data_IF_837622720493
#
_entry.id   IF_837622720493
#
_cell.length_a   1.000
_cell.length_b   1.000
_cell.length_c   1.000
_cell.angle_alpha   90.00
_cell.angle_beta   90.00
_cell.angle_gamma   90.00
#
_symmetry.space_group_name_H-M   'P 1'
#
loop_
_entity.id
_entity.type
_entity.pdbx_description
1 polymer ?
#
# COMPACT_ATOMS: atom_id res chain seq x y z
N UNK A 1 31.47 20.37 10.58
CA UNK A 1 30.93 21.02 9.10
C UNK A 1 31.89 22.39 9.01
N UNK A 2 32.79 22.67 9.38
CA UNK A 2 32.99 24.61 9.12
C UNK A 2 34.53 23.78 8.27
N UNK A 3 34.10 23.61 6.74
CA UNK A 3 35.27 23.51 5.43
C UNK A 3 34.56 24.61 5.06
N UNK A 4 34.83 26.27 4.52
CA UNK A 4 34.75 26.93 4.00
C UNK A 4 34.32 26.55 2.46
N UNK A 5 35.19 25.71 1.95
CA UNK A 5 36.06 25.19 0.79
C UNK A 5 35.25 23.84 0.34
N UNK A 6 34.47 23.82 0.74
CA UNK A 6 33.23 22.58 0.20
C UNK A 6 32.38 22.71 -0.54
N UNK A 7 31.95 21.52 -1.43
CA UNK A 7 30.38 21.87 -2.01
C UNK A 7 29.62 21.31 -1.38
N UNK A 8 28.45 21.52 -1.59
CA UNK A 8 26.89 20.41 -0.81
C UNK A 8 26.87 19.18 -1.50
N UNK A 9 27.66 18.46 -2.06
CA UNK A 9 28.03 17.19 -2.46
C UNK A 9 29.44 16.38 -2.07
N UNK A 10 30.13 17.46 -1.64
CA UNK A 10 31.27 16.93 -0.31
C UNK A 10 30.74 16.74 1.33
N UNK A 11 30.03 18.17 0.91
CA UNK A 11 29.42 17.94 2.51
C UNK A 11 28.98 16.79 3.28
N UNK A 12 27.82 16.81 1.71
CA UNK A 12 27.02 15.61 1.98
C UNK A 12 27.83 14.28 1.79
N UNK A 13 28.57 13.99 1.56
CA UNK A 13 29.52 12.68 0.97
C UNK A 13 29.84 12.85 2.33
N UNK A 14 30.58 13.68 3.38
CA UNK A 14 31.64 13.59 4.42
C UNK A 14 30.17 13.39 5.51
N UNK A 15 28.88 13.49 5.36
CA UNK A 15 27.97 13.18 6.44
C UNK A 15 27.59 11.68 6.09
N UNK A 16 28.26 10.76 5.01
CA UNK A 16 27.56 9.80 4.48
C UNK A 16 28.11 8.86 5.15
N UNK A 17 29.79 9.21 5.34
CA UNK A 17 30.87 8.85 5.67
C UNK A 17 31.30 8.47 6.51
N UNK A 18 30.56 9.55 7.65
CA UNK A 18 30.92 9.77 9.35
C UNK A 18 29.68 8.58 9.81
N UNK A 19 28.54 8.70 9.13
CA UNK A 19 27.08 7.67 9.34
C UNK A 19 28.01 6.51 9.17
N UNK A 20 28.50 6.20 8.09
CA UNK A 20 28.90 4.28 8.16
C UNK A 20 30.14 4.22 9.32
N UNK A 21 30.65 5.57 9.46
CA UNK A 21 32.08 5.21 10.71
C UNK A 21 31.44 5.12 11.61
N UNK A 22 30.57 5.50 12.52
CA UNK A 22 29.44 5.88 13.48
C UNK A 22 28.82 4.56 13.47
N UNK A 23 28.19 3.85 12.63
CA UNK A 23 27.31 3.01 12.28
C UNK A 23 26.15 3.19 12.57
N UNK A 24 25.98 4.72 12.64
CA UNK A 24 24.17 5.12 12.97
C UNK A 24 23.76 4.82 11.75
N UNK A 25 21.68 4.42 11.88
CA UNK A 25 21.01 4.83 11.52
C UNK A 25 20.68 5.79 10.66
N UNK A 26 20.09 6.20 9.57
CA UNK A 26 19.63 6.86 8.59
C UNK A 26 19.04 8.57 9.48
N UNK A 27 18.40 8.21 10.23
CA UNK A 27 17.45 8.86 11.00
C UNK A 27 18.34 9.75 12.42
N UNK A 28 18.81 8.51 12.79
CA UNK A 28 20.16 9.42 14.28
C UNK A 28 21.26 10.32 13.75
N UNK A 29 21.84 10.02 12.29
CA UNK A 29 22.58 10.45 12.27
C UNK A 29 22.01 11.73 11.50
N UNK A 30 21.11 11.73 10.66
CA UNK A 30 20.55 13.52 10.52
C UNK A 30 19.84 13.83 11.58
N UNK A 31 19.61 13.23 12.65
CA UNK A 31 19.46 14.36 13.82
C UNK A 31 20.70 14.87 14.98
N UNK A 32 21.62 14.07 14.32
CA UNK A 32 22.70 14.72 14.70
C UNK A 32 23.08 16.17 14.39
N UNK A 33 22.63 16.39 12.73
CA UNK A 33 22.68 17.05 11.93
C UNK A 33 21.81 18.36 12.04
N UNK A 34 20.82 18.22 12.45
CA UNK A 34 19.52 18.56 13.11
C UNK A 34 19.57 19.69 14.06
N UNK A 35 20.41 19.06 15.15
CA UNK A 35 20.46 19.46 16.07
C UNK A 35 22.20 20.53 16.33
N UNK A 36 22.62 20.84 14.96
CA UNK A 36 23.31 21.90 14.78
C UNK A 36 23.05 23.04 14.11
N UNK A 37 21.92 23.23 13.63
CA UNK A 37 20.97 24.01 13.11
C UNK A 37 20.96 25.37 13.99
N UNK A 38 20.31 25.02 15.28
CA UNK A 38 20.45 26.34 16.27
C UNK A 38 21.24 27.04 16.56
N UNK A 39 22.45 26.18 17.03
CA UNK A 39 23.75 26.60 17.80
C UNK A 39 24.78 27.37 16.11
N UNK A 40 24.47 27.28 15.11
CA UNK A 40 24.90 27.96 13.92
C UNK A 40 24.41 29.48 13.11
N UNK A 41 25.50 29.71 13.55
CA UNK A 41 25.29 31.15 13.28
C UNK A 41 26.04 32.18 11.80
N UNK A 42 26.71 30.61 10.84
CA UNK A 42 27.07 31.35 9.74
C UNK A 42 25.44 30.31 8.53
N UNK A 43 25.30 31.47 7.73
CA UNK A 43 23.96 31.18 6.51
C UNK A 43 24.68 30.00 6.01
N UNK A 44 25.74 29.62 5.30
CA UNK A 44 26.26 28.75 4.75
C UNK A 44 25.97 27.34 5.45
N UNK A 45 26.43 27.62 6.74
CA UNK A 45 26.03 26.07 7.80
C UNK A 45 24.70 26.02 7.66
N UNK A 46 23.71 26.65 8.08
CA UNK A 46 22.51 26.27 8.24
C UNK A 46 21.71 25.95 6.60
N UNK A 47 22.31 26.35 5.62
CA UNK A 47 22.07 25.82 3.99
C UNK A 47 22.52 24.54 4.02
N UNK A 48 23.96 24.09 4.19
CA UNK A 48 24.09 22.75 4.44
C UNK A 48 23.60 21.76 5.20
N UNK A 49 23.01 22.28 6.52
CA UNK A 49 21.91 21.29 7.04
C UNK A 49 20.68 21.09 6.57
N UNK A 50 20.22 22.16 6.02
CA UNK A 50 18.78 22.11 5.55
C UNK A 50 19.17 20.83 4.29
N UNK A 51 20.18 21.31 3.36
CA UNK A 51 20.24 20.66 2.21
C UNK A 51 20.77 18.77 2.94
N UNK A 52 20.93 18.82 3.37
CA UNK A 52 21.77 17.48 3.81
C UNK A 52 20.22 16.93 4.39
N UNK A 53 19.57 17.75 5.42
CA UNK A 53 18.15 16.77 5.88
C UNK A 53 17.30 16.85 5.00
N UNK A 54 17.27 17.47 3.78
CA UNK A 54 16.48 17.72 2.56
C UNK A 54 16.80 15.99 2.13
N UNK A 55 18.29 16.26 1.23
CA UNK A 55 18.95 15.41 -0.03
C UNK A 55 19.01 13.77 1.16
N UNK A 56 18.81 13.38 2.00
CA UNK A 56 18.98 12.38 2.80
C UNK A 56 17.44 11.31 2.43
N UNK A 57 16.55 12.21 2.22
CA UNK A 57 15.47 11.78 2.40
C UNK A 57 14.65 11.71 0.91
N UNK A 58 15.21 12.47 -0.37
CA UNK A 58 14.71 12.66 -1.60
C UNK A 58 14.07 11.34 -1.97
N UNK A 59 14.38 10.18 -1.36
CA UNK A 59 13.69 8.87 -1.89
C UNK A 59 11.79 8.72 -1.34
N UNK A 60 11.75 9.83 -0.65
CA UNK A 60 10.63 10.10 -0.02
C UNK A 60 9.80 10.79 -0.60
N UNK A 61 8.55 11.15 -0.34
CA UNK A 61 7.72 12.23 -0.77
C UNK A 61 7.53 13.28 0.38
N UNK A 62 7.80 14.55 0.13
CA UNK A 62 8.13 15.69 1.06
C UNK A 62 7.30 15.30 2.30
N UNK A 63 6.13 15.07 2.57
CA UNK A 63 5.17 14.43 3.30
C UNK A 63 5.55 13.56 4.51
N UNK A 64 6.17 12.64 3.68
CA UNK A 64 6.85 11.83 4.52
C UNK A 64 8.31 12.22 5.70
N UNK A 65 9.00 13.41 4.94
CA UNK A 65 10.14 13.77 4.93
C UNK A 65 10.24 14.01 6.84
N UNK A 66 11.18 13.10 7.65
CA UNK A 66 11.26 13.16 9.17
C UNK A 66 11.14 14.21 9.67
N UNK A 67 11.85 15.68 9.16
CA UNK A 67 11.92 17.32 9.67
C UNK A 67 11.08 17.53 9.15
N UNK A 68 10.16 17.54 8.13
CA UNK A 68 8.59 18.25 7.91
C UNK A 68 8.65 19.89 8.61
N UNK A 69 8.29 18.95 9.88
CA UNK A 69 7.82 19.72 11.02
C UNK A 69 8.42 20.76 11.20
N UNK A 70 9.90 20.39 11.21
CA UNK A 70 10.97 21.76 11.48
C UNK A 70 11.10 22.51 10.20
N UNK A 71 10.75 22.26 8.82
CA UNK A 71 10.79 22.64 7.74
C UNK A 71 9.36 24.05 7.99
N UNK A 72 8.70 23.42 8.26
CA UNK A 72 7.25 24.20 8.36
C UNK A 72 7.38 25.36 9.61
N UNK A 73 7.89 24.59 10.56
CA UNK A 73 8.21 26.19 11.81
C UNK A 73 9.31 27.28 11.28
N UNK A 74 10.42 26.63 10.96
CA UNK A 74 11.51 27.49 10.00
C UNK A 74 11.18 28.93 9.16
N UNK A 75 10.01 28.00 8.45
CA UNK A 75 9.51 29.12 7.26
C UNK A 75 8.26 30.14 7.91
N UNK A 76 7.50 29.41 8.94
CA UNK A 76 7.23 30.67 9.79
C UNK A 76 7.98 31.58 10.54
N UNK A 77 9.10 31.33 11.23
CA UNK A 77 10.01 31.59 12.01
C UNK A 77 10.38 33.00 10.89
N UNK A 78 11.31 32.52 10.02
CA UNK A 78 12.43 33.11 9.10
C UNK A 78 11.54 34.44 8.33
N UNK A 79 12.13 35.60 8.25
CA UNK A 79 11.77 36.29 7.24
C UNK A 79 12.00 36.04 5.81
N UNK A 80 10.37 36.29 5.25
CA UNK A 80 10.43 36.15 3.78
C UNK A 80 11.44 37.17 2.24
N UNK A 81 12.58 37.66 3.28
CA UNK A 81 13.09 37.93 2.12
C UNK A 81 14.61 37.23 2.72
N UNK A 82 14.67 36.31 3.54
CA UNK A 82 16.11 35.92 3.50
C UNK A 82 16.23 34.42 2.64
N UNK A 83 17.63 33.98 2.57
CA UNK A 83 18.14 32.89 1.88
C UNK A 83 17.51 31.89 1.83
N UNK A 84 17.53 31.41 3.53
CA UNK A 84 16.75 30.28 4.05
C UNK A 84 15.62 29.95 3.98
N UNK A 85 14.46 31.11 4.18
CA UNK A 85 13.76 30.92 3.74
C UNK A 85 13.23 30.63 2.26
N UNK A 86 13.94 31.35 1.38
CA UNK A 86 13.10 31.16 0.07
C UNK A 86 13.71 29.38 -0.53
N UNK A 87 15.11 29.27 0.36
CA UNK A 87 15.65 27.73 -0.02
C UNK A 87 14.89 26.40 0.50
N UNK A 88 13.75 26.89 1.71
CA UNK A 88 12.92 25.89 2.08
C UNK A 88 11.86 25.86 1.58
N UNK A 89 11.80 26.67 0.58
CA UNK A 89 9.87 27.14 -0.37
C UNK A 89 10.61 26.10 -1.41
N UNK A 90 11.81 26.15 -1.50
CA UNK A 90 12.24 25.20 -2.73
C UNK A 90 12.57 23.76 -2.54
N UNK A 91 12.59 23.54 -1.21
CA UNK A 91 12.67 22.41 -0.72
C UNK A 91 11.29 21.59 -0.63
N UNK A 92 10.19 22.75 -0.01
CA UNK A 92 8.55 21.79 -0.01
C UNK A 92 8.11 21.99 -1.47
N UNK A 93 8.13 23.05 -2.29
CA UNK A 93 7.59 22.86 -3.71
C UNK A 93 7.94 21.97 -4.43
N UNK A 94 9.26 21.20 -4.01
CA UNK A 94 10.08 20.04 -4.49
C UNK A 94 10.64 20.49 -6.45
N UNK A 95 10.82 21.88 -6.20
CA UNK A 95 11.57 22.69 -7.20
C UNK A 95 13.46 22.71 -6.69
N UNK A 96 13.63 21.82 -5.99
CA UNK A 96 15.41 22.55 -5.53
C UNK A 96 16.05 22.28 -6.41
N UNK A 97 16.90 22.47 -7.43
CA UNK A 97 17.44 22.14 -8.27
C UNK A 97 19.44 21.54 -7.70
N UNK A 98 19.60 20.59 -8.60
CA UNK A 98 21.03 20.24 -8.35
C UNK A 98 22.22 21.11 -7.86
N UNK A 99 22.06 21.19 -6.64
CA UNK A 99 22.97 22.28 -6.01
C UNK A 99 24.62 21.70 -5.76
N UNK A 100 24.61 20.10 -6.14
CA UNK A 100 26.02 19.67 -5.46
C UNK A 100 27.16 20.43 -6.21
N UNK A 101 27.41 20.64 -7.28
CA UNK A 101 28.36 21.54 -7.42
C UNK A 101 28.86 22.85 -7.17
N UNK A 102 27.77 23.53 -6.35
CA UNK A 102 27.81 24.93 -6.15
C UNK A 102 28.00 24.98 -4.33
N UNK A 103 28.81 25.97 -3.73
CA UNK A 103 29.40 25.94 -2.43
C UNK A 103 28.24 26.86 -1.68
N UNK A 104 27.74 26.49 -0.72
CA UNK A 104 26.67 27.19 0.45
C UNK A 104 27.41 28.33 0.70
N UNK A 105 28.34 29.01 0.81
CA UNK A 105 28.65 30.58 0.64
C UNK A 105 28.56 30.91 -0.50
N UNK A 106 28.29 30.79 -1.89
CA UNK A 106 28.42 31.37 -2.69
C UNK A 106 26.95 31.66 -3.39
N UNK A 107 25.86 30.63 -2.95
CA UNK A 107 24.77 30.49 -2.97
C UNK A 107 23.91 31.65 -2.67
N UNK A 108 23.13 32.44 -3.70
CA UNK A 108 22.08 33.67 -3.76
C UNK A 108 21.02 33.39 -4.37
N UNK A 109 19.48 34.11 -3.98
CA UNK A 109 18.55 34.27 -4.59
C UNK A 109 18.02 33.86 -6.02
N UNK A 110 19.33 34.24 -6.77
CA UNK A 110 19.46 35.05 -7.99
C UNK A 110 19.88 33.31 -8.88
N UNK A 111 20.21 32.49 -8.16
CA UNK A 111 20.25 30.75 -8.80
C UNK A 111 19.23 30.06 -8.36
N UNK A 112 18.94 30.74 -7.56
CA UNK A 112 17.28 29.50 -7.14
C UNK A 112 16.15 29.86 -8.24
N UNK A 113 15.24 28.82 -8.46
CA UNK A 113 14.10 28.83 -9.10
C UNK A 113 13.35 29.61 -8.44
N UNK A 114 12.27 30.51 -9.15
CA UNK A 114 11.26 31.72 -8.73
C UNK A 114 10.28 30.44 -8.06
N UNK A 115 10.43 30.43 -6.68
CA UNK A 115 9.36 29.93 -6.11
C UNK A 115 7.90 30.65 -5.95
N UNK A 116 6.63 29.65 -6.24
CA UNK A 116 4.99 30.19 -6.89
C UNK A 116 4.44 30.77 -5.05
N UNK A 117 5.28 30.25 -4.06
CA UNK A 117 4.47 30.35 -2.71
C UNK A 117 3.32 30.42 -3.16
N UNK A 118 3.13 28.82 -3.03
CA UNK A 118 1.57 28.08 -3.19
C UNK A 118 1.41 27.95 -1.66
N UNK A 119 0.54 28.98 -1.17
CA UNK A 119 0.21 29.40 0.09
C UNK A 119 -0.41 27.97 0.69
N UNK A 120 -1.48 27.52 -0.47
CA UNK A 120 -2.24 26.56 -0.41
C UNK A 120 -1.00 24.87 -0.57
N UNK A 121 -0.88 25.15 -0.99
CA UNK A 121 0.14 23.51 -1.10
C UNK A 121 1.24 24.02 0.73
N UNK A 122 1.59 24.77 1.34
CA UNK A 122 2.13 25.18 2.63
C UNK A 122 1.19 24.75 3.85
N UNK A 123 -0.25 25.21 3.65
CA UNK A 123 -1.46 25.39 4.24
C UNK A 123 -2.01 23.51 4.37
N UNK A 124 -1.53 23.00 3.47
CA UNK A 124 -1.82 21.47 3.55
C UNK A 124 -0.93 20.61 3.90
N UNK A 125 0.87 21.12 3.95
CA UNK A 125 1.59 20.44 4.90
C UNK A 125 1.67 20.97 6.05
N UNK A 126 0.87 21.87 6.51
CA UNK A 126 0.88 22.37 7.92
C UNK A 126 -0.39 21.31 8.57
N UNK A 127 -1.83 21.10 8.06
CA UNK A 127 -2.77 20.36 8.46
C UNK A 127 -2.28 19.30 8.34
N UNK A 128 -1.86 18.44 7.58
CA UNK A 128 -0.72 17.21 7.64
C UNK A 128 0.48 17.19 8.79
N UNK A 129 1.01 17.97 9.18
CA UNK A 129 2.27 17.69 10.18
C UNK A 129 1.31 18.03 12.00
N UNK A 130 0.27 19.25 11.48
CA UNK A 130 -0.89 19.22 12.79
C UNK A 130 -1.42 17.87 13.06
N UNK A 131 -2.13 17.61 12.29
CA UNK A 131 -2.95 15.76 12.27
C UNK A 131 -2.12 14.82 12.40
N UNK A 132 -0.56 14.90 12.23
CA UNK A 132 0.34 13.76 12.86
C UNK A 132 0.52 14.29 14.10
N UNK A 133 0.46 15.36 14.88
CA UNK A 133 1.10 16.07 16.19
C UNK A 133 0.28 15.37 17.12
N UNK A 134 -1.28 15.55 17.03
CA UNK A 134 -2.45 15.39 17.76
C UNK A 134 -2.40 14.25 17.90
N UNK A 135 -2.18 13.06 16.66
CA UNK A 135 -2.20 11.69 16.99
C UNK A 135 -1.06 11.38 16.24
N UNK A 136 0.13 10.69 17.02
CA UNK A 136 1.32 10.33 15.70
C UNK A 136 0.77 8.89 15.86
N UNK A 137 -0.04 8.20 15.71
CA UNK A 137 -0.61 6.88 14.93
C UNK A 137 -1.42 7.58 13.86
N UNK A 138 -1.81 8.95 13.60
CA UNK A 138 -2.37 9.01 12.19
C UNK A 138 -2.12 8.78 11.28
N UNK A 139 -2.30 7.62 10.53
CA UNK A 139 -2.30 7.52 8.83
C UNK A 139 -2.91 8.41 8.36
N UNK A 140 -1.86 9.37 7.50
CA UNK A 140 -2.61 10.39 6.49
C UNK A 140 -3.13 9.81 5.27
N UNK A 141 -4.60 9.43 4.60
CA UNK A 141 -4.58 8.86 3.82
C UNK A 141 -4.53 10.09 2.69
N UNK A 142 -4.08 9.00 1.48
CA UNK A 142 -4.05 9.82 0.25
C UNK A 142 -5.64 10.16 -0.15
N UNK A 143 -5.92 11.06 -0.21
CA UNK A 143 -7.40 11.38 -1.11
C UNK A 143 -7.39 10.85 -2.52
N UNK A 144 -6.67 10.73 -3.46
CA UNK A 144 -6.68 10.26 -4.53
C UNK A 144 -6.61 8.57 -4.27
N UNK A 145 -6.17 7.73 -3.44
CA UNK A 145 -6.37 6.16 -2.83
C UNK A 145 -7.44 6.19 -2.60
N UNK A 146 -8.55 6.89 -1.37
CA UNK A 146 -9.35 6.73 -0.69
C UNK A 146 -10.79 6.83 -2.09
N UNK A 147 -10.58 7.69 -3.08
CA UNK A 147 -11.31 7.77 -4.23
C UNK A 147 -11.48 6.87 -5.02
N UNK A 148 -10.34 6.29 -5.17
CA UNK A 148 -9.88 4.87 -6.13
C UNK A 148 -10.36 3.36 -5.22
N UNK A 149 -10.23 3.71 -4.17
CA UNK A 149 -10.78 2.48 -3.25
C UNK A 149 -12.81 2.96 -3.24
N UNK A 150 -12.96 3.74 -3.18
CA UNK A 150 -14.29 4.03 -3.38
C UNK A 150 -14.71 3.59 -4.53
N UNK A 151 -14.15 4.31 -5.79
CA UNK A 151 -14.79 3.80 -7.22
C UNK A 151 -14.69 2.59 -7.72
N UNK A 152 -13.37 1.46 -6.67
CA UNK A 152 -13.25 -0.06 -6.64
C UNK A 152 -14.51 -0.61 -6.68
N UNK A 153 -15.68 -0.37 -5.83
CA UNK A 153 -16.37 -0.79 -5.51
C UNK A 153 -17.91 -0.57 -6.58
N UNK A 154 -17.36 0.20 -7.58
CA UNK A 154 -18.74 0.80 -8.36
C UNK A 154 -18.30 0.61 -9.60
N UNK A 155 -17.12 0.67 -10.20
CA UNK A 155 -16.62 0.50 -11.66
C UNK A 155 -15.08 -0.65 -11.54
N UNK A 156 -15.00 -1.16 -12.73
CA UNK A 156 -14.05 -1.51 -13.00
C UNK A 156 -12.30 -0.65 -13.20
N UNK A 157 -11.32 -0.74 -12.06
CA UNK A 157 -9.83 0.02 -12.19
C UNK A 157 -9.18 0.01 -13.52
N UNK A 158 -8.69 0.96 -13.58
CA UNK A 158 -7.66 0.82 -14.81
C UNK A 158 -6.30 0.24 -14.74
N UNK A 159 -5.39 -0.43 -15.41
CA UNK A 159 -4.24 -1.06 -15.03
C UNK A 159 -3.51 -0.32 -14.06
N UNK A 160 -2.91 1.17 -14.51
CA UNK A 160 -2.19 2.12 -14.14
C UNK A 160 -2.77 2.40 -12.24
N UNK A 161 -4.44 2.12 -12.18
CA UNK A 161 -4.76 2.67 -11.00
C UNK A 161 -4.42 1.46 -9.79
N UNK A 162 -4.78 -0.04 -10.28
CA UNK A 162 -4.44 -0.99 -9.65
C UNK A 162 -2.87 -0.60 -9.26
N UNK A 163 -2.05 -0.57 -10.01
CA UNK A 163 -0.40 -0.16 -9.95
C UNK A 163 -0.62 0.87 -8.84
N UNK A 164 -0.86 1.49 -8.76
CA UNK A 164 -0.80 3.23 -7.67
C UNK A 164 -1.67 2.22 -6.22
N UNK A 165 -2.59 1.47 -6.40
CA UNK A 165 -2.66 1.08 -5.59
C UNK A 165 -1.98 -0.44 -4.86
N UNK A 166 -1.18 -0.85 -5.71
CA UNK A 166 -0.27 -1.98 -5.12
C UNK A 166 1.25 -1.56 -4.34
N UNK A 167 1.32 -0.08 -4.46
CA UNK A 167 2.31 0.64 -3.96
C UNK A 167 2.02 1.08 -2.55
N UNK A 168 1.07 1.16 -1.84
CA UNK A 168 -0.01 1.90 -0.87
C UNK A 168 -0.20 0.87 0.24
N UNK A 169 -0.09 1.17 1.70
CA UNK A 169 -0.73 0.37 2.42
C UNK A 169 -1.90 0.20 2.49
N UNK A 170 -2.63 -0.83 1.44
CA UNK A 170 -4.09 -0.79 1.95
C UNK A 170 -4.73 -1.12 3.12
N UNK A 171 -3.71 -1.61 4.17
CA UNK A 171 -4.53 -1.59 5.96
C UNK A 171 -5.08 -0.77 6.29
N UNK A 172 -4.45 0.85 6.29
CA UNK A 172 -5.17 1.53 6.98
C UNK A 172 -6.33 2.62 5.85
N UNK A 173 -6.59 2.15 4.80
CA UNK A 173 -7.78 2.18 4.33
C UNK A 173 -9.10 1.09 4.29
N UNK A 174 -8.82 0.13 5.11
CA UNK A 174 -9.96 -0.65 5.11
C UNK A 174 -11.50 -0.42 5.61
N UNK A 175 -11.24 1.12 6.75
CA UNK A 175 -12.52 1.53 7.06
C UNK A 175 -13.33 2.34 6.07
N UNK A 176 -13.28 2.28 4.70
CA UNK A 176 -13.97 2.91 3.91
C UNK A 176 -14.63 1.74 2.85
N UNK A 177 -14.04 0.39 3.38
CA UNK A 177 -14.73 -0.11 2.01
C UNK A 177 -15.90 -1.18 3.34
N UNK A 178 -17.40 -0.88 3.09
CA UNK A 178 -18.70 -1.09 3.74
C UNK A 178 -18.85 -2.64 3.13
N UNK A 179 -19.35 -3.63 4.32
CA UNK A 179 -19.14 -5.08 3.93
C UNK A 179 -20.37 -5.46 2.72
N UNK A 180 -21.38 -4.69 2.69
CA UNK A 180 -22.09 -4.20 1.58
C UNK A 180 -21.64 -4.46 0.17
N UNK A 181 -20.42 -3.60 0.32
CA UNK A 181 -19.59 -3.42 -0.84
C UNK A 181 -18.70 -4.67 -1.67
N UNK A 182 -18.26 -5.74 -0.67
CA UNK A 182 -17.39 -6.77 -0.66
C UNK A 182 -18.22 -7.03 -1.63
N UNK A 183 -19.04 -7.99 -1.93
CA UNK A 183 -19.54 -8.55 -3.43
C UNK A 183 -19.09 -7.80 -4.60
N UNK A 184 -19.45 -6.66 -4.67
CA UNK A 184 -18.82 -5.92 -5.85
C UNK A 184 -17.91 -5.73 -5.94
N UNK A 185 -16.45 -5.59 -5.02
CA UNK A 185 -15.34 -5.36 -5.53
C UNK A 185 -14.71 -6.40 -6.11
N UNK A 186 -15.32 -7.92 -5.34
CA UNK A 186 -14.35 -8.65 -5.72
C UNK A 186 -15.02 -9.40 -7.26
N UNK A 187 -16.23 -9.04 -7.19
CA UNK A 187 -16.31 -9.29 -9.10
C UNK A 187 -15.72 -8.53 -10.20
N UNK A 188 -15.66 -6.73 -9.76
CA UNK A 188 -15.36 -5.69 -10.78
C UNK A 188 -13.74 -5.49 -10.72
N UNK A 189 -12.93 -5.96 -9.34
CA UNK A 189 -11.42 -5.90 -9.22
C UNK A 189 -11.02 -6.76 -8.47
N UNK A 190 -10.77 -8.18 -8.94
CA UNK A 190 -9.81 -9.31 -8.39
C UNK A 190 -8.43 -8.82 -7.88
N UNK A 191 -7.78 -7.94 -8.54
CA UNK A 191 -6.60 -7.86 -8.19
C UNK A 191 -6.57 -6.77 -6.89
N UNK A 192 -7.40 -6.24 -6.26
CA UNK A 192 -7.44 -5.14 -5.02
C UNK A 192 -8.02 -6.10 -3.97
N UNK A 193 -8.80 -7.08 -4.92
CA UNK A 193 -9.47 -7.94 -4.00
C UNK A 193 -8.81 -8.85 -2.90
N UNK A 194 -7.73 -9.39 -3.90
CA UNK A 194 -6.92 -10.63 -3.47
C UNK A 194 -5.97 -9.69 -2.65
N UNK A 195 -5.95 -8.37 -2.34
CA UNK A 195 -4.91 -8.26 -0.93
C UNK A 195 -5.95 -7.28 -0.09
N UNK A 196 -7.03 -7.22 -0.07
CA UNK A 196 -7.36 -5.94 0.58
C UNK A 196 -8.63 -7.44 1.51
N UNK A 197 -9.21 -7.69 0.96
CA UNK A 197 -9.79 -8.94 1.32
C UNK A 197 -9.88 -9.26 2.39
N UNK A 198 -8.04 -10.06 3.00
CA UNK A 198 -7.64 -10.76 4.10
C UNK A 198 -7.41 -9.67 5.07
N UNK A 199 -7.18 -8.20 4.77
CA UNK A 199 -7.31 -6.95 5.65
C UNK A 199 -8.28 -6.78 6.09
N UNK A 200 -9.66 -6.91 5.65
CA UNK A 200 -11.06 -6.45 5.75
C UNK A 200 -11.64 -7.85 7.25
N UNK A 201 -11.24 -8.88 6.68
CA UNK A 201 -11.28 -10.27 7.34
C UNK A 201 -10.81 -10.20 8.81
N UNK A 202 -9.69 -9.26 8.92
CA UNK A 202 -8.94 -9.56 10.29
C UNK A 202 -9.19 -8.31 11.36
N UNK A 203 -10.15 -7.39 10.57
CA UNK A 203 -10.38 -6.30 11.35
C UNK A 203 -11.88 -6.52 12.07
N UNK A 204 -12.81 -7.00 11.12
CA UNK A 204 -14.29 -7.21 11.29
C UNK A 204 -14.64 -8.60 10.87
N UNK A 205 -15.69 -9.59 11.73
CA UNK A 205 -16.11 -10.44 11.65
C UNK A 205 -17.11 -10.49 10.45
N UNK A 206 -18.05 -9.13 10.55
CA UNK A 206 -18.91 -8.85 9.76
C UNK A 206 -18.55 -8.95 8.06
N UNK A 207 -17.77 -8.82 7.89
CA UNK A 207 -17.17 -9.07 6.43
C UNK A 207 -16.97 -10.80 6.16
N UNK A 208 -16.72 -11.66 7.14
CA UNK A 208 -17.37 -13.07 6.81
C UNK A 208 -18.29 -13.29 6.54
N UNK A 209 -19.43 -12.51 6.83
CA UNK A 209 -20.65 -13.23 6.37
C UNK A 209 -21.11 -12.35 5.59
N UNK A 210 -20.65 -11.11 4.86
CA UNK A 210 -20.72 -10.89 3.75
C UNK A 210 -19.95 -11.82 2.65
N UNK A 211 -18.92 -12.39 3.02
CA UNK A 211 -18.34 -12.80 1.56
C UNK A 211 -19.23 -14.17 1.66
N UNK A 212 -19.75 -15.16 2.81
CA UNK A 212 -20.58 -16.34 2.46
C UNK A 212 -21.86 -15.41 1.27
N UNK A 213 -22.67 -14.49 2.24
CA UNK A 213 -23.73 -14.02 1.58
C UNK A 213 -23.23 -13.86 -0.54
N UNK A 214 -22.26 -13.56 -0.24
CA UNK A 214 -21.41 -13.07 -1.84
C UNK A 214 -21.92 -13.96 -2.97
N UNK A 215 -22.36 -13.68 -4.08
CA UNK A 215 -22.52 -14.49 -5.48
C UNK A 215 -21.62 -14.99 -5.71
N UNK A 216 -21.83 -16.69 -6.21
CA UNK A 216 -20.40 -17.04 -6.55
C UNK A 216 -20.43 -17.24 -8.06
N UNK A 217 -19.29 -16.36 -8.18
CA UNK A 217 -18.82 -15.81 -9.52
C UNK A 217 -17.02 -16.71 -9.69
N UNK A 218 -16.21 -16.63 -11.00
CA UNK A 218 -15.04 -17.19 -10.81
C UNK A 218 -14.61 -16.33 -10.09
N UNK A 219 -14.03 -15.22 -10.01
CA UNK A 219 -13.58 -14.39 -8.83
C UNK A 219 -13.32 -14.59 -7.46
N UNK A 220 -14.68 -14.61 -7.34
CA UNK A 220 -14.84 -14.80 -5.52
C UNK A 220 -14.15 -16.41 -5.38
N UNK A 221 -14.27 -17.35 -5.99
CA UNK A 221 -13.43 -18.69 -6.06
C UNK A 221 -12.22 -18.50 -5.72
N UNK A 222 -11.51 -17.56 -6.80
CA UNK A 222 -10.04 -17.19 -6.77
C UNK A 222 -9.41 -16.33 -6.05
N UNK A 223 -10.49 -15.45 -5.28
CA UNK A 223 -10.12 -14.45 -4.31
C UNK A 223 -9.87 -15.60 -3.08
N UNK A 224 -11.39 -16.53 -2.61
CA UNK A 224 -11.28 -17.62 -1.26
C UNK A 224 -10.30 -18.32 -1.16
N UNK A 225 -9.49 -19.23 -2.82
CA UNK A 225 -8.79 -20.09 -2.58
C UNK A 225 -7.25 -19.31 -2.40
N UNK A 226 -7.32 -17.64 -3.11
CA UNK A 226 -6.22 -16.88 -2.29
C UNK A 226 -5.98 -16.95 -0.83
N UNK A 227 -6.81 -16.37 -0.12
CA UNK A 227 -7.18 -16.15 1.20
C UNK A 227 -6.54 -17.36 2.22
N UNK A 228 -6.72 -18.77 1.62
CA UNK A 228 -7.02 -20.10 2.51
C UNK A 228 -5.77 -20.56 2.25
N UNK A 229 -4.87 -19.67 0.74
CA UNK A 229 -3.87 -20.45 0.66
C UNK A 229 -2.28 -19.71 1.02
N UNK A 230 -2.39 -18.16 1.39
CA UNK A 230 -1.60 -17.40 1.55
C UNK A 230 -2.04 -16.70 2.98
N UNK A 231 -2.62 -16.46 3.26
CA UNK A 231 -3.25 -15.39 4.46
C UNK A 231 -3.60 -16.77 5.58
N UNK A 232 -4.77 -16.74 5.74
CA UNK A 232 -5.32 -17.43 6.78
C UNK A 232 -6.18 -18.54 6.81
N UNK A 233 -6.48 -19.99 7.41
CA UNK A 233 -7.60 -20.88 7.48
C UNK A 233 -8.71 -19.83 7.80
N UNK A 234 -9.91 -20.27 6.63
CA UNK A 234 -11.28 -19.87 7.20
C UNK A 234 -11.84 -20.80 7.97
N UNK A 235 -13.09 -20.41 8.92
CA UNK A 235 -13.84 -20.90 9.53
C UNK A 235 -14.24 -22.58 8.83
N UNK A 236 -14.26 -23.53 9.45
CA UNK A 236 -14.80 -24.85 8.67
C UNK A 236 -16.37 -24.80 8.14
N UNK A 237 -17.18 -24.27 9.17
CA UNK A 237 -18.62 -24.04 8.98
C UNK A 237 -18.92 -22.93 7.68
N UNK A 238 -17.56 -21.99 7.33
CA UNK A 238 -17.46 -21.34 6.26
C UNK A 238 -17.31 -21.68 4.69
N UNK A 239 -16.30 -22.95 5.18
CA UNK A 239 -15.60 -24.01 3.88
C UNK A 239 -17.16 -24.79 3.72
N UNK A 240 -17.56 -25.19 4.82
CA UNK A 240 -18.86 -26.49 4.32
C UNK A 240 -19.68 -25.39 3.65
N UNK A 241 -19.96 -24.48 3.87
CA UNK A 241 -21.33 -23.52 3.11
C UNK A 241 -20.93 -23.08 2.30
N UNK A 242 -19.64 -22.67 1.68
CA UNK A 242 -19.06 -22.07 0.24
C UNK A 242 -18.68 -22.93 -0.28
N UNK A 243 -18.61 -24.10 -0.19
CA UNK A 243 -18.28 -25.29 -0.92
C UNK A 243 -20.09 -25.61 -1.53
N UNK A 244 -20.97 -26.09 -0.64
CA UNK A 244 -22.13 -26.68 -0.91
C UNK A 244 -22.96 -25.58 -2.14
N UNK A 245 -22.61 -24.28 -1.66
CA UNK A 245 -23.15 -23.31 -2.55
C UNK A 245 -22.35 -23.02 -3.53
N UNK A 246 -21.04 -23.53 -3.74
CA UNK A 246 -20.23 -23.36 -4.99
C UNK A 246 -20.86 -24.58 -6.41
N UNK A 247 -21.19 -25.92 -5.85
CA UNK A 247 -21.66 -27.03 -6.21
C UNK A 247 -23.61 -26.52 -7.01
N UNK A 248 -24.11 -25.96 -5.84
CA UNK A 248 -25.50 -25.71 -6.41
C UNK A 248 -25.51 -24.01 -7.20
N UNK A 249 -24.23 -23.98 -7.27
CA UNK A 249 -24.50 -22.41 -8.46
C UNK A 249 -23.95 -22.74 -9.41
N UNK A 250 -23.04 -23.81 -9.66
CA UNK A 250 -22.98 -24.38 -10.94
C UNK A 250 -24.27 -25.27 -11.13
N UNK A 251 -24.76 -25.94 -10.69
CA UNK A 251 -26.52 -26.62 -11.17
C UNK A 251 -27.78 -25.48 -11.47
N UNK A 252 -27.30 -24.26 -10.94
CA UNK A 252 -28.57 -23.43 -11.27
C UNK A 252 -28.26 -22.41 -12.42
N UNK A 253 -27.06 -23.09 -13.53
CA UNK A 253 -26.71 -22.40 -14.81
C UNK A 253 -27.16 -23.26 -15.77
N UNK A 254 -27.44 -22.33 -16.81
CA UNK A 254 -27.66 -23.28 -17.67
C UNK A 254 -26.45 -23.59 -18.56
N UNK A 255 -26.86 -24.78 -19.30
CA UNK A 255 -25.46 -25.20 -20.06
C UNK A 255 -25.10 -24.46 -21.25
N UNK A 256 -24.06 -23.99 -20.28
CA UNK A 256 -23.08 -23.03 -21.73
C UNK A 256 -21.41 -23.43 -21.21
N UNK A 257 -20.78 -23.08 -22.69
CA UNK A 257 -19.35 -22.85 -21.97
C UNK A 257 -19.15 -21.89 -20.64
N UNK A 258 -19.54 -21.26 -20.50
CA UNK A 258 -19.64 -20.27 -19.07
C UNK A 258 -19.66 -21.22 -17.50
N UNK A 259 -21.05 -22.15 -17.65
CA UNK A 259 -20.84 -23.07 -17.01
C UNK A 259 -20.02 -24.23 -16.89
N UNK A 260 -19.40 -24.65 -18.13
CA UNK A 260 -17.79 -25.65 -18.00
C UNK A 260 -16.73 -25.20 -17.38
N UNK A 261 -16.89 -23.81 -17.62
CA UNK A 261 -15.72 -22.93 -16.70
C UNK A 261 -15.79 -22.58 -15.57
N UNK A 262 -16.99 -22.67 -14.87
CA UNK A 262 -16.75 -22.36 -13.68
C UNK A 262 -17.16 -23.50 -12.95
N UNK A 263 -17.48 -25.00 -13.35
CA UNK A 263 -17.53 -26.45 -12.85
C UNK A 263 -16.35 -26.74 -13.14
N UNK A 264 -15.13 -26.55 -13.93
CA UNK A 264 -13.87 -26.60 -13.63
C UNK A 264 -12.93 -25.79 -12.95
N UNK A 265 -13.73 -24.62 -12.55
CA UNK A 265 -12.90 -24.28 -11.28
C UNK A 265 -12.98 -24.44 -10.36
N UNK A 266 -14.39 -24.77 -9.81
CA UNK A 266 -14.97 -25.55 -8.33
C UNK A 266 -14.34 -26.56 -8.01
N UNK A 267 -14.07 -27.03 -9.66
CA UNK A 267 -13.11 -28.78 -9.12
C UNK A 267 -11.82 -28.83 -8.73
N UNK A 268 -11.15 -27.63 -9.85
CA UNK A 268 -9.83 -27.40 -9.28
C UNK A 268 -9.57 -26.85 -7.98
N UNK A 269 -10.37 -25.68 -7.30
CA UNK A 269 -10.83 -25.68 -6.25
C UNK A 269 -10.71 -26.43 -5.53
N UNK A 270 -12.03 -27.29 -5.14
CA UNK A 270 -11.94 -29.01 -4.16
C UNK A 270 -10.46 -29.17 -4.31
N UNK A 271 -10.47 -29.80 -5.42
CA UNK A 271 -9.15 -30.67 -5.65
C UNK A 271 -7.88 -30.07 -4.96
N UNK A 272 -7.53 -28.54 -4.79
CA UNK A 272 -6.55 -27.83 -4.02
C UNK A 272 -6.86 -27.68 -2.51
N UNK A 273 -7.67 -27.80 -1.62
CA UNK A 273 -7.83 -27.65 -1.15
C UNK A 273 -7.80 -29.14 0.15
N UNK A 274 -8.31 -30.47 -1.03
CA UNK A 274 -7.96 -31.51 -0.57
C UNK A 274 -6.46 -32.12 -0.54
N UNK A 275 -5.48 -31.36 -1.21
CA UNK A 275 -4.24 -31.96 -1.74
C UNK A 275 -3.50 -31.25 -0.65
N UNK A 276 -3.80 -30.10 -0.16
CA UNK A 276 -3.62 -29.11 0.77
C UNK A 276 -3.93 -29.61 1.98
N UNK A 277 -4.91 -30.68 2.50
CA UNK A 277 -5.30 -30.80 3.36
C UNK A 277 -6.16 -29.70 4.68
N UNK A 278 -6.58 -28.80 3.54
CA UNK A 278 -7.45 -27.60 4.44
C UNK A 278 -8.80 -28.00 4.37
N UNK A 279 -9.56 -28.98 4.02
CA UNK A 279 -10.58 -29.80 4.37
C UNK A 279 -10.42 -30.99 4.55
N UNK A 280 -10.98 -31.80 5.82
CA UNK A 280 -10.85 -33.49 6.12
C UNK A 280 -11.69 -34.30 5.30
N UNK A 281 -11.11 -35.02 3.97
CA UNK A 281 -11.76 -35.73 3.00
C UNK A 281 -12.71 -36.56 3.81
N UNK A 282 -12.92 -37.22 4.49
CA UNK A 282 -14.05 -37.92 5.17
C UNK A 282 -14.99 -36.32 5.12
N UNK A 283 -15.72 -35.39 5.59
CA UNK A 283 -16.69 -34.89 5.76
C UNK A 283 -17.55 -34.61 4.05
N UNK A 284 -16.75 -34.67 3.38
CA UNK A 284 -17.13 -34.14 1.86
C UNK A 284 -17.04 -35.09 0.42
N UNK A 285 -16.65 -36.40 1.25
CA UNK A 285 -16.72 -37.67 0.13
C UNK A 285 -18.42 -37.55 -0.74
N UNK A 286 -19.36 -37.46 -0.30
CA UNK A 286 -20.52 -38.15 -0.92
C UNK A 286 -21.45 -36.99 -1.71
N UNK A 287 -20.41 -35.56 -1.37
CA UNK A 287 -20.97 -34.48 -1.83
C UNK A 287 -20.40 -34.11 -3.32
N UNK A 288 -19.13 -34.19 -3.27
CA UNK A 288 -17.88 -34.19 -4.20
C UNK A 288 -18.23 -35.51 -4.94
N UNK A 289 -18.22 -36.96 -4.72
CA UNK A 289 -18.65 -37.59 -5.58
C UNK A 289 -19.91 -37.21 -6.32
N UNK A 290 -21.39 -37.01 -5.53
CA UNK A 290 -22.39 -36.77 -6.23
C UNK A 290 -22.30 -35.69 -7.66
N UNK A 291 -21.45 -34.20 -7.11
CA UNK A 291 -20.97 -33.70 -7.92
C UNK A 291 -20.33 -33.97 -9.11
N UNK A 292 -18.90 -34.86 -9.16
CA UNK A 292 -18.38 -35.21 -10.04
C UNK A 292 -18.60 -36.27 -10.86
N UNK A 293 -19.93 -37.33 -10.45
CA UNK A 293 -20.58 -38.17 -11.12
C UNK A 293 -21.81 -37.31 -12.57
N UNK A 294 -22.32 -36.10 -11.62
CA UNK A 294 -23.31 -35.04 -12.80
C UNK A 294 -21.95 -34.26 -13.27
N UNK A 295 -20.67 -33.89 -13.70
CA UNK A 295 -20.11 -33.16 -14.73
C UNK A 295 -18.98 -34.33 -15.16
N UNK A 296 -19.14 -35.63 -15.24
CA UNK A 296 -17.74 -36.71 -15.50
C UNK A 296 -17.49 -36.40 -16.79
N UNK A 297 -18.15 -35.33 -17.76
CA UNK A 297 -17.50 -34.93 -19.19
C UNK A 297 -16.64 -34.11 -18.86
N UNK A 298 -16.33 -33.28 -18.23
CA UNK A 298 -15.03 -32.65 -17.80
C UNK A 298 -13.68 -33.41 -17.45
N UNK A 299 -12.23 -33.41 -17.89
CA UNK A 299 -11.38 -33.67 -17.44
C UNK A 299 -10.84 -33.65 -15.87
N UNK A 300 -11.54 -31.90 -15.75
CA UNK A 300 -10.95 -32.06 -14.33
C UNK A 300 -11.64 -32.12 -12.98
N UNK A 301 -13.15 -32.67 -13.72
CA UNK A 301 -13.99 -33.63 -12.84
C UNK A 301 -13.32 -34.43 -12.38
N UNK A 302 -13.02 -35.28 -13.29
CA UNK A 302 -12.55 -36.97 -13.62
C UNK A 302 -11.15 -37.26 -12.61
N UNK A 303 -10.18 -35.89 -12.89
CA UNK A 303 -9.09 -35.85 -12.23
C UNK A 303 -9.30 -35.66 -10.58
N UNK A 304 -10.34 -35.04 -9.78
CA UNK A 304 -11.03 -34.62 -8.71
C UNK A 304 -11.54 -35.91 -8.15
N UNK A 305 -12.23 -36.53 -9.19
CA UNK A 305 -12.76 -38.25 -8.99
C UNK A 305 -12.11 -38.99 -8.33
N UNK A 306 -11.00 -39.36 -9.20
CA UNK A 306 -9.97 -39.94 -9.35
C UNK A 306 -9.29 -39.60 -7.94
N UNK A 307 -8.59 -38.72 -7.53
CA UNK A 307 -8.50 -38.30 -6.13
C UNK A 307 -8.88 -38.58 -4.97
N UNK A 308 -10.23 -38.17 -5.33
CA UNK A 308 -10.89 -39.27 -4.00
C UNK A 308 -11.52 -40.48 -4.12
N UNK A 309 -11.21 -41.26 -4.92
CA UNK A 309 -11.31 -42.71 -5.01
C UNK A 309 -10.03 -42.91 -4.70
N UNK A 310 -9.38 -42.99 -4.52
CA UNK A 310 -8.18 -42.74 -3.93
C UNK A 310 -6.99 -43.15 -3.16
N UNK A 311 -7.84 -42.35 -2.32
CA UNK A 311 -7.59 -42.13 -0.60
C UNK A 311 -8.54 -42.29 -0.11
N UNK A 312 -9.34 -43.71 -0.53
CA UNK A 312 -10.56 -44.01 0.18
C UNK A 312 -9.61 -45.61 0.75
#
# INVERSE_FOLDING_TARGET
MDKEDSTFSEIYASFCLKQEQEHQDAFEAACCVFLQYEPSRKQATRLSILYILYRHYTALPIDRNPFLTFFLELVDELPQASLEHHFLFCILEQTLPNLDSLFPHTLSSTELPSVKNDSSLIDLLHQRVTRLIDDPDLVVLDPQIEQLLTEASQRTLTLSENELLSHERLIDYTHLIVPDQLPRLMDLNQFVAMEIVPLLLKSDSSYLEALVMAPISMNSIEIVHHILVNHRPLPQDFLHHYIANSIRACDRMEDSPKKDRQVKQVARFIQSLLEKKMIPMSDYVVEIQAFCVSYMKLKSVVDLFRLVSYKH
#
